data_IF_298115510659
#
_entry.id   IF_298115510659
#
_cell.length_a   1.000
_cell.length_b   1.000
_cell.length_c   1.000
_cell.angle_alpha   90.00
_cell.angle_beta   90.00
_cell.angle_gamma   90.00
#
_symmetry.space_group_name_H-M   'P 1'
#
loop_
_entity.id
_entity.type
_entity.pdbx_description
1 polymer ?
#
# COMPACT_ATOMS: atom_id res chain seq x y z
N UNK A 1 20.34 -11.77 -5.01
CA UNK A 1 21.03 -11.13 -3.86
C UNK A 1 20.20 -10.93 -2.39
N UNK A 2 19.09 -10.39 -2.37
CA UNK A 2 18.14 -10.15 -1.25
C UNK A 2 17.79 -11.57 -0.99
N UNK A 3 17.36 -12.26 -1.83
CA UNK A 3 16.25 -13.63 -1.66
C UNK A 3 17.10 -14.33 -1.43
N UNK A 4 18.48 -14.88 -1.67
CA UNK A 4 19.89 -15.83 -1.51
C UNK A 4 20.29 -15.30 -0.22
N UNK A 5 20.14 -14.43 0.20
CA UNK A 5 20.98 -13.72 1.72
C UNK A 5 19.60 -14.39 2.82
N UNK A 6 18.65 -14.27 2.25
CA UNK A 6 17.31 -14.62 3.32
C UNK A 6 17.44 -15.85 3.44
N UNK A 7 17.67 -16.79 2.55
CA UNK A 7 17.58 -18.85 2.32
C UNK A 7 18.85 -18.65 3.06
N UNK A 8 19.96 -18.49 3.11
CA UNK A 8 21.42 -18.49 3.71
C UNK A 8 21.19 -18.42 4.90
N UNK A 9 20.43 -17.09 5.39
CA UNK A 9 20.73 -17.28 6.81
C UNK A 9 19.27 -17.51 7.38
N UNK A 10 18.37 -18.62 6.90
CA UNK A 10 16.72 -19.35 7.41
C UNK A 10 16.10 -18.14 7.51
N UNK A 11 15.70 -17.05 7.36
CA UNK A 11 14.60 -16.15 7.38
C UNK A 11 13.24 -16.91 6.66
N UNK A 12 13.54 -17.22 5.48
CA UNK A 12 12.61 -18.07 4.34
C UNK A 12 13.04 -19.34 4.07
N UNK A 13 11.92 -19.99 4.34
CA UNK A 13 11.85 -21.44 3.65
C UNK A 13 12.74 -21.80 2.15
N UNK A 14 13.33 -22.73 2.07
CA UNK A 14 13.76 -23.41 0.57
C UNK A 14 12.16 -23.43 -0.95
N UNK A 15 10.99 -23.25 0.02
CA UNK A 15 9.91 -23.14 -1.00
C UNK A 15 9.27 -21.79 -0.76
N UNK A 16 9.06 -20.71 0.09
CA UNK A 16 9.62 -19.45 -0.12
C UNK A 16 10.60 -19.20 -0.80
N UNK A 17 11.78 -19.59 -0.79
CA UNK A 17 12.64 -18.88 -1.75
C UNK A 17 12.53 -19.07 -3.15
N UNK A 18 11.86 -20.71 -3.28
CA UNK A 18 11.77 -20.71 -5.07
C UNK A 18 10.47 -20.08 -5.46
N UNK A 19 9.09 -19.47 -4.70
CA UNK A 19 7.56 -18.90 -5.16
C UNK A 19 8.32 -17.46 -5.45
N UNK A 20 9.83 -16.76 -4.46
CA UNK A 20 9.57 -15.51 -4.23
C UNK A 20 10.16 -15.02 -5.65
N UNK A 21 11.33 -16.28 -6.25
CA UNK A 21 12.39 -16.21 -6.91
C UNK A 21 11.67 -16.11 -8.67
N UNK A 22 11.35 -15.36 -9.27
CA UNK A 22 10.10 -14.79 -10.66
C UNK A 22 11.88 -14.47 -11.56
N UNK A 23 12.34 -15.17 -12.44
CA UNK A 23 13.02 -15.39 -13.23
C UNK A 23 12.82 -14.46 -14.72
N UNK A 24 11.45 -15.05 -15.11
CA UNK A 24 10.75 -15.24 -16.17
C UNK A 24 9.61 -13.93 -16.15
N UNK A 25 10.52 -12.63 -15.70
CA UNK A 25 9.48 -11.58 -15.50
C UNK A 25 8.93 -10.68 -16.97
N UNK A 26 7.85 -9.99 -16.70
CA UNK A 26 7.70 -9.28 -17.99
C UNK A 26 7.90 -7.68 -17.57
N UNK A 27 7.90 -6.50 -18.19
CA UNK A 27 7.85 -5.61 -17.13
C UNK A 27 6.69 -5.17 -17.47
N UNK A 28 6.03 -4.32 -16.09
CA UNK A 28 5.02 -3.86 -15.92
C UNK A 28 4.36 -3.04 -17.35
N UNK A 29 3.24 -2.97 -17.74
CA UNK A 29 2.83 -2.61 -18.17
C UNK A 29 1.37 -1.31 -17.67
N UNK A 30 1.63 -0.37 -18.03
CA UNK A 30 0.81 1.00 -18.11
C UNK A 30 -0.27 1.28 -19.52
N UNK A 31 -1.56 1.42 -18.59
CA UNK A 31 -3.01 2.05 -19.12
C UNK A 31 -3.71 2.69 -18.72
N UNK A 32 -4.78 3.23 -19.34
CA UNK A 32 -5.35 4.62 -18.83
C UNK A 32 -6.91 3.95 -19.21
N UNK A 33 -7.16 3.93 -17.67
CA UNK A 33 -9.07 3.63 -17.32
C UNK A 33 -9.91 5.17 -17.15
N UNK A 34 -10.89 5.10 -17.91
CA UNK A 34 -11.81 6.09 -18.45
C UNK A 34 -12.53 6.81 -17.16
N UNK A 35 -12.51 7.82 -16.47
CA UNK A 35 -13.16 8.04 -15.13
C UNK A 35 -14.67 8.56 -15.44
N UNK A 36 -15.53 7.36 -16.29
CA UNK A 36 -17.22 8.04 -17.40
C UNK A 36 -17.67 8.80 -16.02
N UNK A 37 -17.61 8.89 -14.86
CA UNK A 37 -18.73 9.41 -14.07
C UNK A 37 -18.37 10.82 -13.93
N UNK A 38 -16.91 11.32 -14.72
CA UNK A 38 -16.66 13.08 -14.19
C UNK A 38 -16.46 13.62 -15.57
N UNK A 39 -16.77 14.72 -15.62
CA UNK A 39 -16.81 15.55 -16.67
C UNK A 39 -15.22 15.40 -18.04
N UNK A 40 -15.64 15.61 -18.82
CA UNK A 40 -14.38 15.36 -19.99
C UNK A 40 -13.43 13.44 -19.57
N UNK A 41 -14.41 12.89 -19.16
CA UNK A 41 -13.88 11.65 -18.71
C UNK A 41 -12.04 11.29 -18.66
N UNK A 42 -11.22 11.93 -17.67
CA UNK A 42 -10.18 11.73 -17.73
C UNK A 42 -9.95 10.60 -17.55
N UNK A 43 -8.70 9.91 -17.76
CA UNK A 43 -8.01 8.73 -17.49
C UNK A 43 -7.21 9.11 -16.01
N UNK A 44 -7.63 7.46 -15.61
CA UNK A 44 -6.86 6.93 -14.41
C UNK A 44 -5.70 5.86 -15.06
N UNK A 45 -4.19 6.15 -14.91
CA UNK A 45 -3.48 5.77 -15.06
C UNK A 45 -3.36 4.28 -14.41
N UNK A 46 -3.57 3.17 -14.58
CA UNK A 46 -2.85 1.87 -13.91
C UNK A 46 -1.73 1.32 -14.44
N UNK A 47 -0.70 0.73 -13.54
CA UNK A 47 0.33 -0.17 -13.73
C UNK A 47 -0.15 -1.50 -13.66
N UNK A 48 -0.30 -2.40 -14.69
CA UNK A 48 -0.24 -3.72 -14.34
C UNK A 48 1.31 -4.24 -13.84
N UNK A 49 1.08 -5.11 -12.44
CA UNK A 49 2.31 -5.79 -11.99
C UNK A 49 2.20 -7.00 -12.13
N UNK A 50 0.90 -7.61 -12.97
CA UNK A 50 0.79 -8.64 -12.82
C UNK A 50 2.23 -9.78 -13.60
N UNK A 51 2.75 -10.44 -13.41
CA UNK A 51 3.59 -11.38 -13.73
C UNK A 51 5.11 -10.41 -13.86
N UNK A 52 5.18 -9.35 -13.13
CA UNK A 52 6.30 -8.66 -13.05
C UNK A 52 7.55 -9.43 -12.14
N UNK A 53 8.65 -9.02 -11.95
CA UNK A 53 9.69 -9.67 -10.99
C UNK A 53 9.60 -9.30 -9.54
N UNK A 54 8.76 -8.18 -9.37
CA UNK A 54 8.74 -8.02 -7.91
C UNK A 54 7.33 -8.74 -7.26
N UNK A 55 6.37 -9.09 -8.37
CA UNK A 55 4.89 -8.86 -7.89
C UNK A 55 4.86 -10.32 -6.30
N UNK A 56 5.47 -11.26 -6.76
CA UNK A 56 5.45 -12.38 -5.49
C UNK A 56 5.97 -11.84 -4.52
N UNK A 57 7.55 -10.79 -4.60
CA UNK A 57 7.61 -9.91 -3.15
C UNK A 57 6.53 -9.33 -2.58
N UNK A 58 6.06 -8.49 -3.39
CA UNK A 58 5.02 -7.51 -3.19
C UNK A 58 3.71 -8.31 -2.51
N UNK A 59 3.21 -9.90 -2.74
CA UNK A 59 2.38 -10.34 -2.41
C UNK A 59 2.41 -10.89 -0.88
N UNK A 60 4.12 -11.26 -0.97
CA UNK A 60 4.71 -12.08 0.47
C UNK A 60 4.67 -10.66 1.31
N UNK A 61 4.91 -9.73 1.24
CA UNK A 61 4.84 -8.58 2.33
C UNK A 61 3.47 -8.42 2.64
N UNK A 62 2.54 -8.01 1.62
CA UNK A 62 1.66 -7.58 1.78
C UNK A 62 0.86 -8.63 2.95
N UNK A 63 0.89 -9.84 2.17
CA UNK A 63 -0.19 -11.17 3.04
C UNK A 63 0.48 -11.12 4.51
N UNK A 64 1.78 -10.94 5.17
CA UNK A 64 2.65 -11.17 6.02
C UNK A 64 2.20 -9.74 7.27
N UNK A 65 1.80 -8.34 5.99
CA UNK A 65 1.23 -7.12 6.69
C UNK A 65 -0.13 -7.62 6.88
N UNK A 66 -0.90 -8.38 6.43
CA UNK A 66 -2.34 -8.00 6.40
C UNK A 66 -2.76 -9.07 7.52
N UNK A 67 -1.90 -10.16 7.74
CA UNK A 67 -2.19 -11.08 9.12
C UNK A 67 -1.75 -10.57 10.37
N UNK A 68 -0.90 -9.23 10.28
CA UNK A 68 -0.03 -8.56 11.33
C UNK A 68 -0.94 -7.72 11.87
N UNK A 69 -1.63 -6.44 11.25
CA UNK A 69 -2.35 -5.80 11.60
C UNK A 69 -3.98 -5.99 12.21
N UNK A 70 -4.05 -4.83 13.07
CA UNK A 70 -5.10 -5.10 13.63
C UNK A 70 -6.45 -4.40 12.83
N UNK A 71 -7.24 -4.41 13.08
CA UNK A 71 -8.06 -3.51 12.14
C UNK A 71 -8.61 -2.13 12.72
N UNK A 72 -8.42 -1.36 12.01
CA UNK A 72 -7.89 -0.02 12.24
C UNK A 72 -9.50 0.88 12.95
N UNK A 73 -9.52 1.33 14.17
CA UNK A 73 -10.61 2.28 14.76
C UNK A 73 -11.66 2.74 13.75
N UNK A 74 -11.10 3.19 12.96
CA UNK A 74 -12.05 4.02 11.78
C UNK A 74 -12.05 3.00 10.50
N UNK A 75 -11.84 2.01 10.68
CA UNK A 75 -12.06 0.89 9.64
C UNK A 75 -13.73 1.04 9.39
N UNK A 76 -14.30 0.71 8.36
CA UNK A 76 -15.37 0.69 7.59
C UNK A 76 -15.54 -0.23 6.33
N UNK A 77 -16.53 -1.39 6.68
CA UNK A 77 -16.31 -2.41 5.79
C UNK A 77 -17.11 -2.09 4.35
N UNK A 78 -17.94 -1.22 4.59
CA UNK A 78 -19.51 -0.85 3.55
C UNK A 78 -20.02 0.39 3.96
N UNK A 79 -20.52 0.90 2.91
CA UNK A 79 -21.38 2.42 2.73
C UNK A 79 -22.50 1.89 4.15
N UNK A 80 -23.16 0.74 4.05
CA UNK A 80 -24.01 0.21 5.24
C UNK A 80 -23.99 0.35 6.45
N UNK A 81 -22.84 -0.16 6.82
CA UNK A 81 -22.12 0.11 8.20
C UNK A 81 -22.04 1.51 8.41
N UNK A 82 -21.48 2.23 7.73
CA UNK A 82 -21.29 3.42 8.25
C UNK A 82 -22.85 4.28 8.09
N UNK A 83 -23.79 4.26 7.29
CA UNK A 83 -25.50 4.35 7.64
C UNK A 83 -25.85 4.18 9.02
N UNK A 84 -25.41 2.88 9.46
CA UNK A 84 -26.16 2.35 11.04
C UNK A 84 -25.09 2.86 11.75
N UNK A 85 -24.47 3.19 12.06
CA UNK A 85 -23.26 4.02 12.44
C UNK A 85 -24.28 5.45 12.95
N UNK A 86 -24.06 5.95 12.07
CA UNK A 86 -24.60 7.40 11.85
C UNK A 86 -26.17 7.27 12.25
N UNK A 87 -27.18 6.59 12.43
CA UNK A 87 -28.29 6.59 12.46
C UNK A 87 -28.71 7.14 13.57
N UNK A 88 -27.98 7.11 14.70
CA UNK A 88 -28.58 7.77 16.17
C UNK A 88 -28.10 8.85 16.79
N UNK A 89 -26.84 9.21 15.61
CA UNK A 89 -26.12 10.34 16.33
C UNK A 89 -26.53 11.69 16.13
N UNK A 90 -27.27 12.08 17.35
CA UNK A 90 -27.78 13.64 17.11
C UNK A 90 -26.92 15.41 17.30
N UNK A 91 -26.72 15.99 15.92
CA UNK A 91 -26.01 16.77 16.09
C UNK A 91 -26.98 18.13 16.75
N UNK A 92 -26.27 18.63 17.22
CA UNK A 92 -26.77 19.80 18.19
C UNK A 92 -26.58 21.09 16.41
N UNK A 93 -27.60 21.67 17.11
CA UNK A 93 -27.77 22.89 15.29
C UNK A 93 -26.24 24.02 15.04
N UNK A 94 -25.53 23.88 16.29
CA UNK A 94 -24.23 24.68 16.46
C UNK A 94 -23.20 23.65 15.71
N UNK A 95 -23.59 22.54 15.49
CA UNK A 95 -22.16 21.39 14.53
C UNK A 95 -22.29 21.61 13.58
N UNK A 96 -21.05 21.91 12.85
CA UNK A 96 -20.80 21.63 10.99
C UNK A 96 -20.13 20.07 10.54
N UNK A 97 -20.39 19.90 9.64
CA UNK A 97 -19.97 18.56 9.10
C UNK A 97 -19.05 19.27 8.33
N UNK A 98 -18.17 18.54 7.93
CA UNK A 98 -16.88 18.70 7.43
C UNK A 98 -16.95 17.24 6.77
N UNK A 99 -16.02 17.69 4.99
CA UNK A 99 -15.84 16.33 4.56
C UNK A 99 -14.44 16.73 3.31
N UNK A 100 -13.69 15.87 3.24
CA UNK A 100 -12.20 15.90 3.60
C UNK A 100 -12.10 14.71 1.97
N UNK A 101 -11.78 15.20 0.86
CA UNK A 101 -11.36 13.59 0.17
C UNK A 101 -9.76 14.28 -0.28
N UNK A 102 -9.22 13.16 -0.33
CA UNK A 102 -7.94 13.07 -0.71
C UNK A 102 -7.48 12.91 -2.20
N UNK A 103 -7.16 13.49 -2.91
CA UNK A 103 -6.67 13.92 -4.14
C UNK A 103 -5.37 12.61 -4.47
N UNK A 104 -5.62 12.13 -5.78
CA UNK A 104 -4.76 10.82 -6.02
C UNK A 104 -3.71 10.10 -4.97
N UNK A 105 -4.48 9.57 -3.99
CA UNK A 105 -3.73 9.00 -2.53
C UNK A 105 -2.44 8.14 -3.03
N UNK A 106 -2.69 7.31 -4.01
CA UNK A 106 -1.43 6.38 -4.28
C UNK A 106 -0.38 6.94 -4.79
N UNK A 107 -1.03 7.80 -6.26
CA UNK A 107 0.29 8.30 -6.77
C UNK A 107 1.33 9.61 -5.85
N UNK A 108 0.86 10.35 -4.71
CA UNK A 108 0.87 11.49 -3.73
C UNK A 108 1.69 10.78 -2.54
N UNK A 109 1.68 9.07 -2.27
CA UNK A 109 2.29 8.87 -1.08
C UNK A 109 3.89 9.19 -0.93
N UNK A 110 4.70 9.85 -0.18
CA UNK A 110 6.02 9.29 0.07
C UNK A 110 6.58 8.79 0.15
N UNK A 111 7.28 8.04 -0.12
CA UNK A 111 8.28 6.59 0.10
C UNK A 111 8.57 6.53 1.44
N UNK A 112 9.35 7.56 1.53
CA UNK A 112 9.92 7.65 3.00
C UNK A 112 8.60 7.56 4.42
N UNK A 113 7.56 8.17 3.88
CA UNK A 113 6.33 7.99 4.86
C UNK A 113 5.88 6.60 4.74
N UNK A 114 5.96 5.85 3.87
CA UNK A 114 5.28 4.49 3.67
C UNK A 114 6.53 3.48 4.41
N UNK A 115 7.90 4.01 4.09
CA UNK A 115 8.48 3.32 4.81
C UNK A 115 8.65 3.28 6.62
N UNK A 116 8.47 4.47 7.11
CA UNK A 116 8.25 4.78 8.38
C UNK A 116 6.60 4.33 8.99
N UNK A 117 6.18 4.32 8.36
CA UNK A 117 4.76 3.83 8.76
C UNK A 117 4.37 2.16 8.92
N UNK A 118 5.44 1.60 7.89
CA UNK A 118 5.72 0.03 8.32
C UNK A 118 6.44 0.21 9.74
N UNK A 119 7.97 1.09 9.60
CA UNK A 119 8.55 0.62 10.64
C UNK A 119 8.12 0.78 12.07
N UNK A 120 6.77 1.55 12.41
CA UNK A 120 6.49 2.15 12.93
C UNK A 120 5.12 1.05 13.55
N UNK A 121 5.00 -0.08 12.67
CA UNK A 121 3.83 -1.09 12.96
C UNK A 121 4.86 -2.42 13.19
N UNK A 122 6.06 -2.16 13.61
CA UNK A 122 6.78 -3.64 13.49
C UNK A 122 6.57 -4.31 14.55
N UNK A 123 6.23 -3.98 15.40
CA UNK A 123 5.80 -5.17 16.76
C UNK A 123 4.71 -5.85 16.47
N UNK A 124 3.88 -5.50 15.40
CA UNK A 124 2.74 -6.15 14.64
C UNK A 124 3.53 -7.16 13.71
N UNK A 125 4.22 -7.08 13.30
CA UNK A 125 4.74 -7.58 12.28
C UNK A 125 5.73 -8.96 12.74
N UNK A 126 6.62 -8.89 13.76
CA UNK A 126 8.10 -9.50 13.75
C UNK A 126 7.73 -10.96 14.52
N UNK A 127 6.25 -11.17 14.99
CA UNK A 127 5.77 -12.47 15.08
C UNK A 127 5.40 -12.93 14.36
N UNK A 128 4.75 -12.60 13.12
CA UNK A 128 4.39 -13.30 12.04
C UNK A 128 5.68 -13.41 10.70
N UNK A 129 6.85 -12.82 10.87
CA UNK A 129 8.21 -13.30 10.05
C UNK A 129 9.24 -13.34 10.79
N UNK A 130 10.09 -14.55 10.42
CA UNK A 130 11.73 -14.57 10.79
C UNK A 130 12.06 -13.55 10.21
N UNK A 131 12.05 -12.53 9.27
CA UNK A 131 12.61 -11.37 8.62
C UNK A 131 12.94 -10.51 9.65
N UNK A 132 14.24 -10.45 9.99
CA UNK A 132 14.96 -8.85 10.52
C UNK A 132 14.17 -7.76 10.38
N UNK A 133 13.81 -6.66 10.74
CA UNK A 133 13.67 -5.29 10.96
C UNK A 133 13.93 -4.61 9.63
N UNK A 134 15.54 -4.71 9.25
CA UNK A 134 15.82 -3.81 8.24
C UNK A 134 15.81 -4.97 6.74
N UNK A 135 15.89 -6.15 7.13
CA UNK A 135 15.87 -7.04 5.62
C UNK A 135 14.19 -6.84 5.62
N UNK A 136 13.16 -6.49 6.25
CA UNK A 136 11.62 -6.45 5.70
C UNK A 136 11.33 -5.11 5.14
N UNK A 137 12.00 -3.87 5.68
CA UNK A 137 11.89 -2.87 5.52
C UNK A 137 12.81 -2.36 4.01
N UNK A 138 14.03 -2.79 4.12
CA UNK A 138 14.71 -3.06 2.64
C UNK A 138 13.81 -3.55 1.15
N UNK A 139 13.12 -4.71 1.69
CA UNK A 139 11.98 -5.17 0.58
C UNK A 139 10.81 -4.40 0.39
N UNK A 140 10.30 -3.75 1.12
CA UNK A 140 9.25 -2.47 1.03
C UNK A 140 9.85 -1.56 -0.26
N UNK A 141 10.69 -1.11 0.24
CA UNK A 141 11.42 0.14 -0.38
C UNK A 141 12.44 -0.63 -1.46
N UNK A 142 12.75 -1.68 -1.76
CA UNK A 142 12.74 -2.14 -3.09
C UNK A 142 11.79 -2.31 -4.15
N UNK A 143 10.52 -2.89 -3.40
CA UNK A 143 9.42 -2.93 -4.08
C UNK A 143 8.65 -1.38 -4.46
N UNK A 144 8.65 -0.43 -3.23
CA UNK A 144 8.03 0.58 -3.83
C UNK A 144 8.93 1.74 -4.80
N UNK A 145 10.56 1.58 -4.72
CA UNK A 145 11.38 2.14 -5.34
C UNK A 145 11.68 1.41 -7.35
N UNK A 146 11.00 0.32 -7.18
CA UNK A 146 10.86 -0.77 -8.59
C UNK A 146 10.09 -0.45 -9.42
N UNK A 147 9.00 0.50 -9.45
CA UNK A 147 8.47 0.94 -10.32
C UNK A 147 7.98 1.65 -11.19
N UNK A 148 9.18 0.50 -12.35
CA UNK A 148 9.21 0.41 -13.71
C UNK A 148 8.17 0.20 -14.57
N UNK A 149 7.84 0.66 -15.51
CA UNK A 149 7.02 0.40 -16.62
C UNK A 149 6.60 0.71 -17.87
N UNK A 150 6.59 0.09 -19.16
CA UNK A 150 6.25 0.39 -20.19
C UNK A 150 5.05 0.87 -20.80
N UNK A 151 4.83 1.59 -21.29
CA UNK A 151 4.32 2.80 -22.20
C UNK A 151 4.90 2.75 -23.90
N UNK A 152 3.79 2.80 -24.67
CA UNK A 152 4.34 2.98 -25.68
C UNK A 152 5.89 2.67 -26.45
N UNK A 153 6.09 1.06 -25.76
CA UNK A 153 7.09 1.05 -25.75
C UNK A 153 8.42 1.47 -25.61
N UNK A 154 8.27 2.78 -24.05
CA UNK A 154 8.88 3.82 -23.91
C UNK A 154 8.78 3.07 -22.10
N UNK A 155 9.73 2.84 -21.74
CA UNK A 155 10.47 2.37 -20.51
C UNK A 155 10.13 3.78 -19.40
N UNK A 156 9.36 3.97 -18.75
CA UNK A 156 9.16 4.60 -17.48
C UNK A 156 9.89 4.53 -16.04
N UNK A 157 10.14 5.28 -14.87
CA UNK A 157 10.30 4.87 -13.72
C UNK A 157 9.00 6.25 -13.04
N UNK A 158 8.21 5.69 -12.01
CA UNK A 158 7.48 6.65 -11.06
C UNK A 158 8.15 6.98 -9.96
N UNK A 159 8.68 8.07 -10.15
CA UNK A 159 9.17 8.81 -9.26
C UNK A 159 8.49 9.08 -7.91
N UNK A 160 7.40 8.90 -7.52
CA UNK A 160 6.77 9.35 -6.36
C UNK A 160 5.40 8.52 -6.41
N UNK A 161 4.90 8.24 -4.95
CA UNK A 161 3.70 7.29 -5.03
C UNK A 161 3.81 5.64 -5.30
N UNK A 162 2.43 5.02 -4.93
CA UNK A 162 3.05 4.22 -5.16
C UNK A 162 2.24 3.34 -6.43
N UNK A 163 2.56 2.43 -6.92
CA UNK A 163 1.88 1.90 -7.93
C UNK A 163 0.83 0.74 -7.88
N UNK A 164 -0.91 1.81 -8.86
CA UNK A 164 -2.05 1.52 -8.21
C UNK A 164 -2.21 0.00 -8.39
N UNK A 165 -1.48 -0.94 -9.12
CA UNK A 165 -1.44 -2.16 -9.40
C UNK A 165 -0.65 -3.18 -8.82
N UNK A 166 0.09 -2.44 -8.17
CA UNK A 166 1.19 -3.47 -7.21
C UNK A 166 0.05 -4.05 -5.65
N UNK A 167 0.65 -5.65 -5.96
CA UNK A 167 -0.31 -5.87 -4.56
C UNK A 167 -0.16 -4.97 -2.87
N UNK A 168 1.12 -4.59 -3.09
CA UNK A 168 1.79 -4.09 -1.45
C UNK A 168 0.84 -2.55 -1.74
N UNK A 169 0.86 -1.90 -2.86
CA UNK A 169 0.12 -0.57 -2.62
C UNK A 169 -1.11 -0.31 -1.74
N UNK A 170 -2.31 -1.33 -2.33
CA UNK A 170 -3.43 -0.60 -0.95
C UNK A 170 -3.27 -1.07 0.44
N UNK A 171 -2.09 -1.44 1.14
CA UNK A 171 -1.79 -2.07 2.60
C UNK A 171 -1.14 -0.76 3.47
N UNK A 172 0.17 -0.43 2.01
CA UNK A 172 0.84 1.11 2.56
C UNK A 172 -0.17 2.17 2.35
N UNK A 173 -1.09 2.69 1.75
CA UNK A 173 -2.06 3.52 1.71
C UNK A 173 -2.60 3.94 2.86
N UNK A 174 -3.22 3.05 3.21
CA UNK A 174 -4.25 2.49 4.31
C UNK A 174 -3.51 2.84 5.79
N UNK A 175 -1.76 1.99 5.80
CA UNK A 175 -1.42 2.55 7.18
C UNK A 175 -0.70 3.93 7.19
N UNK A 176 -0.52 4.47 5.76
CA UNK A 176 -0.35 5.95 5.17
C UNK A 176 -1.23 6.94 6.11
N UNK A 177 -2.84 6.51 5.62
CA UNK A 177 -3.96 7.12 6.05
C UNK A 177 -3.94 7.16 7.30
N UNK A 178 -4.42 6.09 8.12
CA UNK A 178 -4.27 5.75 9.48
C UNK A 178 -3.01 6.93 10.09
N UNK A 179 -1.81 6.92 10.07
CA UNK A 179 -0.85 8.12 10.42
C UNK A 179 -1.10 9.50 10.72
N UNK A 180 -1.85 9.94 8.80
CA UNK A 180 -2.45 11.04 9.34
C UNK A 180 -3.29 11.39 9.88
N UNK A 181 -4.38 10.53 10.13
CA UNK A 181 -5.43 10.60 10.78
C UNK A 181 -4.98 10.43 12.01
N UNK A 182 -4.33 9.65 12.95
CA UNK A 182 -4.01 10.17 13.84
C UNK A 182 -3.19 11.55 14.71
N UNK A 183 -2.71 11.74 13.66
CA UNK A 183 -1.81 12.68 13.60
C UNK A 183 -2.69 14.25 13.71
N UNK A 184 -4.15 14.29 12.71
CA UNK A 184 -4.72 15.28 12.36
C UNK A 184 -5.50 15.12 13.53
N UNK A 185 -6.09 14.18 14.13
CA UNK A 185 -6.89 14.21 15.59
C UNK A 185 -6.60 14.73 16.62
N UNK A 186 -5.07 13.53 16.68
CA UNK A 186 -4.41 14.78 17.77
C UNK A 186 -3.78 16.19 17.92
N UNK A 187 -4.04 16.10 16.97
CA UNK A 187 -3.33 17.80 16.86
C UNK A 187 -4.52 19.01 16.81
N UNK A 188 -5.87 18.45 17.20
CA UNK A 188 -7.08 19.07 17.05
C UNK A 188 -7.50 18.86 18.38
N UNK A 189 -7.23 20.17 19.52
CA UNK A 189 -7.44 20.68 20.65
C UNK A 189 -9.20 21.05 20.53
N UNK A 190 -9.82 19.80 21.28
CA UNK A 190 -11.15 19.88 21.33
C UNK A 190 -11.44 19.94 23.22
#
# INVERSE_FOLDING_TARGET
VLLTRWKNNGYITPSNHRSLLYSEGSLPRAYGLPKVHKPECPFRLIVSSVDSPLYQLALFLHKTMIKSFPTAHSFLENSFELIKKLENVQLDINYKLISLDVISLFTNIPIDLAIESVSNRWEYIEGNTDLPKSEFLLAVTMVLNSTFFTFNNIVYRQLYGTPMGSPLSPIIADIVMQDIENRALNSINF
#
